data_IF_087959524212
#
_entry.id   IF_087959524212
#
_cell.length_a   1.000
_cell.length_b   1.000
_cell.length_c   1.000
_cell.angle_alpha   90.00
_cell.angle_beta   90.00
_cell.angle_gamma   90.00
#
_symmetry.space_group_name_H-M   'P 1'
#
loop_
_entity.id
_entity.type
_entity.pdbx_description
1 polymer ?
#
# COMPACT_ATOMS: atom_id res chain seq x y z
N UNK A 1 11.06 -19.52 -5.65
CA UNK A 1 10.50 -18.59 -6.38
C UNK A 1 10.92 -16.98 -6.07
N UNK A 2 11.18 -16.35 -6.84
CA UNK A 2 11.58 -15.14 -6.56
C UNK A 2 10.66 -13.82 -6.12
N UNK A 3 10.93 -12.85 -5.38
CA UNK A 3 10.09 -12.04 -5.09
C UNK A 3 10.20 -10.97 -6.33
N UNK A 4 10.05 -10.85 -7.37
CA UNK A 4 9.52 -9.64 -8.17
C UNK A 4 9.20 -8.35 -7.26
N UNK A 5 8.87 -8.23 -6.04
CA UNK A 5 8.59 -6.41 -6.06
C UNK A 5 9.96 -5.89 -5.36
N UNK A 6 9.52 -4.74 -5.83
CA UNK A 6 10.94 -4.19 -5.41
C UNK A 6 11.17 -4.14 -4.00
N UNK A 7 12.69 -3.76 -3.40
CA UNK A 7 12.78 -3.62 -1.97
C UNK A 7 12.44 -2.51 -1.61
N UNK A 8 11.16 -2.45 -0.56
CA UNK A 8 11.18 -0.63 -0.18
C UNK A 8 12.19 -0.16 0.45
N UNK A 9 12.51 1.59 0.16
CA UNK A 9 13.19 2.17 0.84
C UNK A 9 13.12 2.38 2.12
N UNK A 10 14.19 2.34 2.88
CA UNK A 10 14.26 2.29 4.23
C UNK A 10 13.38 3.01 5.00
N UNK A 11 13.45 4.57 4.73
CA UNK A 11 12.53 6.31 5.22
C UNK A 11 11.24 5.79 4.29
N UNK A 12 10.92 4.77 3.77
CA UNK A 12 9.36 4.61 3.10
C UNK A 12 8.65 3.74 4.46
N UNK A 13 9.53 2.80 5.39
CA UNK A 13 8.11 1.90 5.98
C UNK A 13 7.13 3.15 6.65
N UNK A 14 5.75 2.29 7.14
CA UNK A 14 5.09 3.35 7.35
C UNK A 14 4.73 2.33 8.35
N UNK A 15 4.62 1.22 8.41
CA UNK A 15 4.07 -0.06 9.36
C UNK A 15 4.75 -1.28 9.02
N UNK A 16 5.12 -2.08 10.17
CA UNK A 16 5.36 -3.46 10.00
C UNK A 16 5.61 -4.07 11.08
N UNK A 17 4.86 -5.65 10.45
CA UNK A 17 4.83 -6.55 11.92
C UNK A 17 5.52 -7.68 11.23
N UNK A 18 5.39 -9.01 12.34
CA UNK A 18 6.00 -10.22 11.81
C UNK A 18 5.29 -10.97 10.10
N UNK A 19 4.50 -10.38 9.73
CA UNK A 19 3.56 -10.81 8.69
C UNK A 19 3.71 -9.82 7.67
N UNK A 20 3.54 -8.75 7.56
CA UNK A 20 3.33 -7.99 6.62
C UNK A 20 4.12 -6.61 6.45
N UNK A 21 4.30 -5.75 5.40
CA UNK A 21 5.14 -3.96 5.71
C UNK A 21 3.90 -3.69 4.32
N UNK A 22 3.56 -2.04 5.08
CA UNK A 22 3.40 -1.31 4.54
C UNK A 22 4.17 -0.09 3.97
N UNK A 23 4.22 0.38 2.74
CA UNK A 23 5.44 1.46 2.60
C UNK A 23 4.66 2.71 1.43
N UNK A 24 5.56 3.05 1.77
CA UNK A 24 5.31 4.55 0.26
C UNK A 24 5.98 3.94 -1.13
N UNK A 25 5.24 3.24 -2.20
CA UNK A 25 5.70 2.73 -3.25
C UNK A 25 6.97 3.45 -3.83
N UNK A 26 7.94 3.00 -4.34
CA UNK A 26 9.03 3.00 -4.99
C UNK A 26 8.56 4.39 -6.12
N UNK A 27 7.51 3.59 -6.91
CA UNK A 27 7.62 3.97 -8.16
C UNK A 27 5.66 4.65 -8.06
N UNK A 28 5.48 6.10 -7.09
CA UNK A 28 4.14 6.34 -6.90
C UNK A 28 3.56 6.68 -8.32
N UNK A 29 1.89 6.30 -8.43
CA UNK A 29 1.28 6.80 -9.59
C UNK A 29 0.61 8.20 -9.30
N UNK A 30 0.62 8.44 -7.77
CA UNK A 30 0.33 9.91 -7.48
C UNK A 30 1.27 9.86 -5.99
N UNK A 31 1.29 11.04 -5.47
CA UNK A 31 1.96 11.52 -3.99
C UNK A 31 1.63 10.51 -3.64
N UNK A 32 1.53 10.03 -1.86
CA UNK A 32 1.29 9.40 -0.96
C UNK A 32 0.75 7.82 -1.54
N UNK A 33 1.10 7.45 -2.53
CA UNK A 33 0.24 5.83 -3.13
C UNK A 33 1.16 5.09 -2.15
N UNK A 34 0.41 4.13 -1.49
CA UNK A 34 0.80 2.96 -0.72
C UNK A 34 1.14 1.67 -0.85
N UNK A 35 1.87 0.70 -0.80
CA UNK A 35 1.46 -0.80 -0.86
C UNK A 35 1.94 -1.69 0.61
N UNK A 36 0.96 -2.26 0.56
CA UNK A 36 0.77 -3.44 1.94
C UNK A 36 1.31 -4.93 1.36
N UNK A 37 2.13 -5.25 1.48
CA UNK A 37 2.88 -6.63 1.14
C UNK A 37 2.66 -7.77 2.43
N UNK A 38 2.46 -8.53 1.75
CA UNK A 38 2.83 -10.04 2.75
C UNK A 38 3.84 -10.42 2.52
N UNK A 39 4.44 -10.37 3.59
CA UNK A 39 6.12 -10.48 3.92
C UNK A 39 6.59 -12.23 3.23
N UNK A 40 5.21 -13.66 3.56
CA UNK A 40 5.88 -14.88 2.82
C UNK A 40 5.60 -14.39 1.27
N UNK A 41 6.44 -15.30 0.63
CA UNK A 41 6.07 -15.56 -0.50
C UNK A 41 4.94 -16.50 -0.99
N UNK A 42 4.18 -15.70 -1.25
CA UNK A 42 2.31 -16.47 -2.03
C UNK A 42 1.87 -15.59 -2.98
N UNK A 43 1.78 -16.53 -3.82
CA UNK A 43 1.58 -16.30 -5.30
C UNK A 43 0.19 -15.90 -5.12
N UNK A 44 -0.94 -15.91 -4.60
CA UNK A 44 -2.44 -15.38 -4.54
C UNK A 44 -3.20 -15.35 -3.04
N UNK A 45 -3.86 -14.44 -3.32
CA UNK A 45 -4.83 -14.15 -1.64
C UNK A 45 -5.46 -15.00 -1.54
N UNK A 46 -6.02 -15.84 -2.32
CA UNK A 46 -7.19 -17.03 -2.12
C UNK A 46 -6.27 -18.01 -1.57
N UNK A 47 -4.73 -18.15 -1.24
CA UNK A 47 -3.93 -19.21 -0.38
C UNK A 47 -4.00 -18.66 0.89
N UNK A 48 -4.06 -17.27 1.17
CA UNK A 48 -4.07 -17.50 2.49
C UNK A 48 -5.06 -17.64 3.29
N UNK A 49 -5.14 -18.52 4.41
CA UNK A 49 -5.43 -18.67 5.49
C UNK A 49 -6.72 -17.41 6.00
N UNK A 50 -7.90 -17.77 5.97
CA UNK A 50 -9.22 -17.07 6.71
C UNK A 50 -8.29 -15.65 7.93
N UNK A 51 -7.48 -16.41 8.66
CA UNK A 51 -6.96 -15.47 9.86
C UNK A 51 -6.01 -14.67 9.11
N UNK A 52 -5.09 -14.99 8.37
CA UNK A 52 -4.01 -14.19 7.48
C UNK A 52 -4.62 -13.15 6.54
N UNK A 53 -5.88 -13.78 6.04
CA UNK A 53 -6.69 -12.72 4.82
C UNK A 53 -6.94 -11.68 5.68
N UNK A 54 -7.68 -11.86 7.16
CA UNK A 54 -8.40 -10.85 7.84
C UNK A 54 -7.33 -9.83 8.41
N UNK A 55 -6.13 -10.46 8.94
CA UNK A 55 -5.23 -9.76 9.45
C UNK A 55 -4.50 -8.55 7.81
N UNK A 56 -4.77 -9.18 7.08
CA UNK A 56 -4.02 -8.40 5.77
C UNK A 56 -5.01 -7.18 5.73
N UNK A 57 -6.13 -7.40 5.62
CA UNK A 57 -7.65 -6.79 5.35
C UNK A 57 -7.61 -5.88 6.15
N UNK A 58 -7.36 -5.85 7.59
CA UNK A 58 -7.61 -4.93 8.54
C UNK A 58 -6.50 -3.91 8.63
N UNK A 59 -5.13 -4.19 8.48
CA UNK A 59 -4.46 -3.67 8.03
C UNK A 59 -4.42 -2.73 6.72
N UNK A 60 -4.59 -3.36 5.46
CA UNK A 60 -4.89 -2.19 4.53
C UNK A 60 -6.04 -1.33 4.76
N UNK A 61 -6.97 -1.67 5.98
CA UNK A 61 -8.43 -0.54 5.99
C UNK A 61 -7.43 0.40 6.51
N UNK A 62 -6.81 0.01 8.07
CA UNK A 62 -6.46 1.00 8.95
C UNK A 62 -5.40 1.84 8.36
N UNK A 63 -4.28 1.12 7.38
CA UNK A 63 -3.45 2.56 6.82
C UNK A 63 -4.33 3.46 5.52
N UNK A 64 -5.75 2.51 4.69
CA UNK A 64 -6.14 3.63 3.92
C UNK A 64 -6.95 4.68 4.87
N UNK A 65 -7.50 4.27 6.30
CA UNK A 65 -7.92 5.41 7.49
C UNK A 65 -7.25 6.52 7.03
N UNK A 66 -5.93 6.16 7.90
CA UNK A 66 -4.86 7.27 8.04
C UNK A 66 -3.92 7.80 6.64
N UNK A 67 -4.43 7.20 5.56
CA UNK A 67 -3.97 8.07 4.46
C UNK A 67 -5.22 8.85 4.28
N UNK A 68 -6.62 8.85 4.13
CA UNK A 68 -7.37 9.29 4.12
C UNK A 68 -7.52 10.80 5.12
N UNK A 69 -7.26 10.57 6.15
CA UNK A 69 -6.84 11.72 7.19
C UNK A 69 -5.76 12.91 7.01
N UNK A 70 -4.47 11.57 6.26
CA UNK A 70 -3.32 12.48 6.27
C UNK A 70 -2.91 13.31 4.84
N UNK A 71 -3.91 13.00 4.27
CA UNK A 71 -3.75 13.91 2.72
C UNK A 71 -4.83 14.69 2.18
N UNK A 72 -6.11 14.30 3.43
CA UNK A 72 -6.99 15.36 3.06
C UNK A 72 -7.82 14.48 1.74
N UNK A 73 -7.57 13.61 1.47
CA UNK A 73 -8.48 13.22 0.21
C UNK A 73 -9.83 12.04 0.85
N UNK A 74 -10.86 12.62 -0.06
CA UNK A 74 -12.08 11.32 -0.39
C UNK A 74 -12.44 10.34 -0.15
N UNK A 75 -11.15 9.96 -0.95
CA UNK A 75 -11.14 8.91 -1.54
C UNK A 75 -9.61 7.76 -1.64
N UNK A 76 -9.60 6.50 -1.31
CA UNK A 76 -7.97 5.92 -1.63
C UNK A 76 -8.31 4.77 -2.30
N UNK A 77 -8.60 4.59 -3.40
CA UNK A 77 -8.59 3.54 -4.33
C UNK A 77 -7.58 2.24 -3.87
N UNK A 78 -8.60 0.63 -4.03
CA UNK A 78 -7.83 -0.64 -3.66
C UNK A 78 -7.62 -0.75 -4.45
N UNK A 79 -6.66 -1.17 -4.97
CA UNK A 79 -6.05 -1.75 -6.70
C UNK A 79 -5.48 -3.18 -5.79
N UNK A 80 -6.03 -4.38 -6.29
CA UNK A 80 -4.90 -6.28 -6.46
C UNK A 80 -4.77 -6.25 -7.37
N UNK A 81 -3.53 -6.45 -7.83
CA UNK A 81 -2.71 -7.35 -8.93
C UNK A 81 -1.69 -8.14 -8.90
N UNK A 82 -2.03 -9.20 -8.77
CA UNK A 82 -0.80 -10.35 -8.48
C UNK A 82 -0.20 -11.14 -9.67
N UNK A 83 0.15 -10.15 -10.83
CA UNK A 83 1.00 -10.97 -12.02
C UNK A 83 2.31 -11.14 -11.65
N UNK A 84 2.91 -10.70 -10.74
CA UNK A 84 4.48 -11.06 -10.18
C UNK A 84 4.03 -12.16 -8.93
N UNK A 85 3.15 -12.94 -8.43
CA UNK A 85 2.90 -13.93 -7.55
C UNK A 85 3.33 -13.92 -6.32
N UNK A 86 2.60 -12.61 -5.99
CA UNK A 86 3.41 -12.10 -4.65
C UNK A 86 2.47 -11.32 -3.79
N UNK A 87 1.25 -11.63 -2.99
CA UNK A 87 0.19 -10.69 -2.37
C UNK A 87 0.60 -9.42 -2.50
N UNK A 88 -0.17 -8.37 -2.59
CA UNK A 88 0.12 -7.09 -2.10
C UNK A 88 -0.92 -6.22 -2.66
N UNK A 89 -1.13 -5.28 -1.85
CA UNK A 89 -2.30 -4.14 -2.36
C UNK A 89 -1.53 -3.03 -2.26
N UNK A 90 -2.19 -2.18 -3.62
CA UNK A 90 -2.33 -0.79 -3.93
C UNK A 90 -2.87 0.08 -2.85
N UNK A 91 -2.82 0.93 -2.56
CA UNK A 91 -3.91 2.30 -2.13
C UNK A 91 -3.53 3.39 -2.74
N UNK A 92 -4.23 3.93 -3.29
CA UNK A 92 -3.71 5.32 -4.70
C UNK A 92 -5.07 5.69 -4.43
N UNK A 93 -4.25 6.94 -3.29
CA UNK A 93 -5.62 8.24 -2.94
C UNK A 93 -5.28 8.99 -4.55
N UNK A 94 -6.75 9.18 -4.37
CA UNK A 94 -7.55 9.84 -5.64
C UNK A 94 -7.72 11.77 -5.06
N UNK A 95 -6.92 12.32 -5.74
CA UNK A 95 -6.93 13.92 -6.31
C UNK A 95 -7.81 14.06 -6.74
N UNK A 96 -7.25 14.76 -7.99
CA UNK A 96 -8.48 15.66 -8.97
C UNK A 96 -9.14 14.61 -10.05
N UNK A 97 -8.03 13.37 -10.02
CA UNK A 97 -8.35 12.35 -11.81
C UNK A 97 -9.71 11.12 -11.00
N UNK A 98 -10.30 11.24 -11.55
CA UNK A 98 -11.40 10.24 -10.95
C UNK A 98 -12.02 8.63 -11.23
N UNK A 99 -11.91 7.56 -10.74
CA UNK A 99 -11.58 6.39 -11.34
C UNK A 99 -10.86 5.98 -12.04
N UNK A 100 -10.72 5.16 -13.31
CA UNK A 100 -9.60 4.93 -13.93
C UNK A 100 -8.52 5.56 -14.74
N UNK A 101 -8.81 6.93 -14.63
CA UNK A 101 -7.75 8.05 -14.55
C UNK A 101 -7.13 8.03 -13.68
N UNK A 102 -7.48 8.06 -12.68
CA UNK A 102 -6.32 8.30 -11.61
C UNK A 102 -5.02 7.26 -11.11
N UNK A 103 -5.43 6.10 -12.27
CA UNK A 103 -4.35 4.96 -12.35
C UNK A 103 -3.57 5.27 -13.64
N UNK A 104 -3.78 6.30 -14.54
CA UNK A 104 -2.89 6.50 -15.70
C UNK A 104 -2.01 7.21 -15.73
N UNK A 105 -1.89 7.65 -14.59
CA UNK A 105 -0.61 8.59 -14.14
C UNK A 105 0.91 7.82 -14.49
N UNK A 106 1.32 8.34 -15.48
CA UNK A 106 2.79 8.01 -15.50
C UNK A 106 3.78 8.35 -14.13
N UNK A 107 3.92 6.53 -13.63
CA UNK A 107 4.57 6.81 -12.60
C UNK A 107 6.07 7.13 -12.29
N UNK A 108 6.28 8.14 -11.79
CA UNK A 108 7.72 8.63 -11.25
C UNK A 108 8.07 7.80 -10.08
N UNK A 109 9.54 7.98 -9.89
CA UNK A 109 10.43 7.86 -8.82
C UNK A 109 10.07 8.29 -7.86
N UNK A 110 9.83 7.92 -6.19
CA UNK A 110 9.70 8.51 -4.92
C UNK A 110 10.51 9.68 -4.73
N UNK A 111 9.82 10.67 -3.90
CA UNK A 111 10.57 11.92 -4.07
C UNK A 111 10.27 12.33 -2.94
N UNK A 112 8.88 12.08 -2.31
CA UNK A 112 8.74 12.95 -0.81
C UNK A 112 8.83 11.40 0.51
N UNK A 113 9.67 11.47 0.71
CA UNK A 113 9.94 10.96 1.94
C UNK A 113 9.80 11.05 3.36
N UNK A 114 8.46 12.27 3.46
CA UNK A 114 7.82 12.55 4.74
C UNK A 114 6.47 11.98 5.21
N UNK A 115 5.83 11.58 3.57
CA UNK A 115 4.75 11.12 3.74
C UNK A 115 4.56 9.70 4.71
N UNK A 116 5.68 8.98 4.77
CA UNK A 116 5.25 7.56 5.33
C UNK A 116 5.39 8.47 7.03
N UNK A 117 5.59 8.97 7.21
CA UNK A 117 5.74 9.62 8.31
C UNK A 117 4.61 10.20 9.41
N UNK A 118 4.08 10.87 8.33
CA UNK A 118 2.57 11.30 8.37
C UNK A 118 1.50 10.62 8.44
N UNK A 119 1.57 9.61 7.43
CA UNK A 119 0.71 8.49 7.73
C UNK A 119 0.73 7.99 9.12
N UNK A 120 1.83 7.58 9.43
CA UNK A 120 2.15 6.66 10.59
C UNK A 120 1.76 7.98 11.65
N UNK A 121 1.81 8.75 11.49
CA UNK A 121 1.48 9.28 12.61
C UNK A 121 -0.14 9.38 13.22
N UNK A 122 -0.97 9.23 11.84
CA UNK A 122 -2.30 9.07 11.96
C UNK A 122 -2.65 7.75 11.75
N UNK A 123 -1.89 6.74 11.94
CA UNK A 123 -2.28 5.26 12.14
C UNK A 123 -2.54 4.57 13.47
N UNK A 124 -3.82 4.49 13.39
CA UNK A 124 -4.40 3.67 14.76
C UNK A 124 -4.85 2.26 14.14
N UNK A 125 -4.03 1.54 14.77
CA UNK A 125 -4.09 -0.23 14.71
C UNK A 125 -5.16 -0.91 15.50
N UNK A 126 -6.73 -1.15 14.77
CA UNK A 126 -7.63 -1.94 15.29
C UNK A 126 -7.78 -3.14 15.32
#
# INVERSE_FOLDING_TARGET
MKNNLPKPFKNAIIFEDNKLYACLANYPMVPGHVVVVWKKLVSDINLLSRKDYSHLMTVVNDIRRAMIKTLKVKKVYLLYMDEVNHVHWHLVPRYDKLGMDNFLNKPGKIKDFTLDDKIRKNLIIT
#
